data_IF_956716661259
#
_entry.id   IF_956716661259
#
_cell.length_a   1.000
_cell.length_b   1.000
_cell.length_c   1.000
_cell.angle_alpha   90.00
_cell.angle_beta   90.00
_cell.angle_gamma   90.00
#
_symmetry.space_group_name_H-M   'P 1'
#
loop_
_entity.id
_entity.type
_entity.pdbx_description
1 polymer ?
#
# COMPACT_ATOMS: atom_id res chain seq x y z
N UNK A 1 26.54 -29.34 -26.02
CA UNK A 1 25.57 -28.52 -25.97
C UNK A 1 25.56 -28.67 -24.37
N UNK A 2 25.91 -26.74 -24.25
CA UNK A 2 25.44 -26.60 -23.04
C UNK A 2 24.09 -25.82 -23.19
N UNK A 3 23.67 -26.50 -21.55
CA UNK A 3 22.51 -26.58 -21.21
C UNK A 3 22.43 -25.24 -20.94
N UNK A 4 20.91 -24.53 -21.76
CA UNK A 4 20.45 -23.43 -21.37
C UNK A 4 20.49 -23.06 -19.49
N UNK A 5 20.65 -21.84 -19.33
CA UNK A 5 21.44 -21.07 -17.83
C UNK A 5 20.01 -21.40 -17.42
N UNK A 6 19.70 -21.77 -16.39
CA UNK A 6 18.08 -22.14 -15.17
C UNK A 6 18.07 -20.93 -15.01
N UNK A 7 16.00 -20.85 -15.60
CA UNK A 7 15.61 -19.40 -15.29
C UNK A 7 14.57 -19.65 -13.70
N UNK A 8 15.22 -18.32 -12.63
CA UNK A 8 14.57 -18.61 -11.94
C UNK A 8 13.29 -17.22 -11.58
N UNK A 9 12.37 -17.17 -11.41
CA UNK A 9 11.44 -16.15 -10.97
C UNK A 9 11.11 -15.98 -10.28
N UNK A 10 11.29 -13.99 -9.61
CA UNK A 10 10.77 -13.92 -8.63
C UNK A 10 9.01 -13.78 -8.44
N UNK A 11 8.37 -14.13 -7.79
CA UNK A 11 6.61 -13.77 -7.61
C UNK A 11 6.60 -13.34 -6.22
N UNK A 12 5.47 -12.17 -6.38
CA UNK A 12 4.82 -12.06 -4.62
C UNK A 12 4.07 -11.00 -4.82
N UNK A 13 3.23 -10.88 -3.73
CA UNK A 13 2.48 -9.44 -4.23
C UNK A 13 3.20 -7.88 -4.59
N UNK A 14 2.29 -7.02 -4.52
CA UNK A 14 2.96 -6.02 -5.03
C UNK A 14 3.26 -5.65 -3.74
N UNK A 15 4.41 -4.28 -3.82
CA UNK A 15 5.16 -3.74 -2.64
C UNK A 15 5.55 -4.62 -1.82
N UNK A 16 5.51 -6.11 -1.93
CA UNK A 16 6.40 -7.16 -1.08
C UNK A 16 8.24 -6.45 -0.94
N UNK A 17 8.99 -5.78 -1.68
CA UNK A 17 10.00 -5.61 -1.76
C UNK A 17 10.69 -6.07 -3.09
N UNK A 18 10.10 -7.07 -3.97
CA UNK A 18 10.69 -7.83 -4.88
C UNK A 18 11.61 -6.92 -5.70
N UNK A 19 11.19 -5.54 -6.41
CA UNK A 19 12.43 -5.38 -7.21
C UNK A 19 13.46 -4.74 -6.35
N UNK A 20 13.47 -4.65 -5.44
CA UNK A 20 14.68 -4.65 -4.68
C UNK A 20 15.05 -5.41 -4.26
N UNK A 21 14.92 -6.69 -4.11
CA UNK A 21 15.87 -7.96 -4.48
C UNK A 21 16.16 -8.40 -5.60
N UNK A 22 15.33 -7.33 -6.55
CA UNK A 22 15.75 -8.49 -7.79
C UNK A 22 17.20 -7.40 -8.10
N UNK A 23 17.10 -6.05 -7.99
CA UNK A 23 18.17 -5.13 -8.07
C UNK A 23 19.31 -5.61 -7.29
N UNK A 24 18.96 -6.25 -6.38
CA UNK A 24 20.24 -6.46 -5.04
C UNK A 24 20.48 -7.91 -5.70
N UNK A 25 20.30 -8.69 -5.81
CA UNK A 25 20.76 -9.97 -6.86
C UNK A 25 21.37 -9.66 -8.35
N UNK A 26 20.53 -9.19 -8.99
CA UNK A 26 21.28 -8.84 -10.45
C UNK A 26 22.52 -7.93 -10.56
N UNK A 27 22.17 -6.51 -9.97
CA UNK A 27 22.98 -5.57 -9.29
C UNK A 27 22.74 -4.53 -11.03
N UNK A 28 23.81 -4.41 -11.43
CA UNK A 28 23.92 -3.53 -12.88
C UNK A 28 23.15 -3.61 -14.30
N UNK A 29 22.94 -5.14 -14.05
CA UNK A 29 23.00 -5.66 -15.84
C UNK A 29 21.75 -6.39 -15.68
N UNK A 30 20.87 -5.77 -15.65
CA UNK A 30 19.16 -6.13 -15.66
C UNK A 30 18.73 -5.44 -17.65
N UNK A 31 18.17 -6.07 -18.08
CA UNK A 31 17.51 -5.93 -19.34
C UNK A 31 15.48 -5.55 -19.12
N UNK A 32 15.26 -4.58 -19.62
CA UNK A 32 14.20 -4.02 -19.92
C UNK A 32 13.60 -4.63 -21.05
N UNK A 33 12.11 -5.04 -21.13
CA UNK A 33 11.75 -5.77 -22.76
C UNK A 33 10.23 -6.00 -22.23
N UNK A 34 9.13 -6.24 -23.23
CA UNK A 34 7.96 -6.46 -22.68
C UNK A 34 8.03 -7.95 -23.34
N UNK A 35 7.04 -8.92 -22.39
CA UNK A 35 6.46 -9.81 -22.96
C UNK A 35 6.03 -10.25 -24.67
N UNK A 36 6.29 -11.53 -24.82
CA UNK A 36 6.08 -11.13 -26.29
C UNK A 36 4.46 -11.45 -26.60
N UNK A 37 4.24 -10.55 -27.54
CA UNK A 37 2.50 -10.37 -27.57
C UNK A 37 1.84 -9.36 -26.66
N UNK A 38 2.31 -9.21 -25.88
CA UNK A 38 1.39 -8.15 -24.88
C UNK A 38 2.64 -6.97 -24.28
N UNK A 39 2.00 -5.41 -23.82
CA UNK A 39 2.48 -4.54 -23.43
C UNK A 39 2.95 -4.61 -22.00
N UNK A 40 3.35 -6.12 -21.28
CA UNK A 40 3.32 -6.13 -19.95
C UNK A 40 4.86 -6.26 -19.87
N UNK A 41 5.45 -5.52 -19.02
CA UNK A 41 6.68 -5.15 -18.63
C UNK A 41 8.10 -6.74 -18.32
N UNK A 42 8.78 -6.61 -18.82
CA UNK A 42 9.86 -8.21 -18.47
C UNK A 42 10.87 -7.29 -17.94
N UNK A 43 11.34 -7.82 -17.20
CA UNK A 43 12.54 -6.97 -16.16
C UNK A 43 13.02 -8.55 -15.78
N UNK A 44 14.50 -8.69 -16.68
CA UNK A 44 15.51 -10.05 -16.59
C UNK A 44 16.38 -9.12 -16.06
N UNK A 45 17.50 -9.85 -15.29
CA UNK A 45 18.61 -9.84 -15.08
C UNK A 45 19.48 -11.15 -15.46
N UNK A 46 20.94 -11.34 -15.22
CA UNK A 46 21.88 -11.89 -14.50
C UNK A 46 21.93 -11.92 -13.42
N UNK A 47 21.75 -13.54 -12.71
CA UNK A 47 22.20 -13.79 -11.37
C UNK A 47 22.92 -15.45 -11.29
N UNK A 48 24.06 -14.88 -10.02
CA UNK A 48 25.57 -15.49 -10.49
C UNK A 48 24.71 -16.67 -8.85
N UNK A 49 24.71 -18.19 -9.01
CA UNK A 49 24.62 -18.97 -8.04
C UNK A 49 25.57 -18.84 -7.23
N UNK A 50 26.21 -19.49 -6.24
CA UNK A 50 26.84 -19.95 -5.23
C UNK A 50 28.44 -20.58 -5.27
N UNK A 51 27.68 -21.17 -6.43
CA UNK A 51 28.91 -21.98 -7.16
C UNK A 51 29.31 -21.41 -8.37
N UNK A 52 29.25 -20.45 -8.83
CA UNK A 52 29.66 -19.69 -9.76
C UNK A 52 29.02 -19.82 -11.12
N UNK A 53 27.73 -20.81 -11.40
CA UNK A 53 27.20 -20.89 -12.37
C UNK A 53 25.72 -19.53 -12.82
N UNK A 54 26.08 -19.63 -14.13
CA UNK A 54 25.13 -18.32 -14.52
C UNK A 54 23.83 -19.11 -14.51
N UNK A 55 22.60 -17.83 -14.01
CA UNK A 55 21.19 -18.00 -13.98
C UNK A 55 20.91 -17.05 -14.68
N UNK A 56 19.28 -17.40 -15.23
CA UNK A 56 18.76 -15.96 -15.72
C UNK A 56 17.43 -15.82 -14.34
N UNK A 57 17.58 -14.26 -14.02
CA UNK A 57 16.01 -13.93 -13.04
C UNK A 57 15.11 -13.21 -13.76
N UNK A 58 14.23 -13.50 -13.42
CA UNK A 58 13.02 -12.60 -14.23
C UNK A 58 11.94 -12.26 -12.92
N UNK A 59 11.81 -10.65 -12.86
CA UNK A 59 10.74 -10.46 -11.92
C UNK A 59 9.55 -10.33 -12.93
N UNK A 60 8.64 -10.98 -12.07
CA UNK A 60 7.31 -11.08 -12.49
C UNK A 60 6.48 -9.96 -12.14
N UNK A 61 5.31 -9.38 -12.81
CA UNK A 61 4.13 -8.27 -12.50
C UNK A 61 3.89 -9.03 -10.58
N UNK A 62 3.75 -7.75 -9.92
CA UNK A 62 2.80 -8.39 -8.64
C UNK A 62 1.81 -8.82 -8.74
N UNK A 63 1.18 -9.81 -7.86
CA UNK A 63 0.16 -10.48 -8.10
C UNK A 63 -0.40 -10.82 -6.66
N UNK A 64 -1.70 -10.92 -6.71
CA UNK A 64 -2.40 -11.44 -5.35
C UNK A 64 -3.48 -12.47 -5.19
N UNK A 65 -3.29 -13.81 -6.01
CA UNK A 65 -3.31 -14.57 -6.29
C UNK A 65 -3.42 -15.16 -7.64
N UNK A 66 -3.12 -16.38 -7.55
CA UNK A 66 -3.26 -16.95 -9.34
C UNK A 66 -4.78 -17.12 -10.15
N UNK A 67 -6.02 -16.54 -9.57
CA UNK A 67 -6.83 -16.05 -10.24
C UNK A 67 -6.61 -14.60 -10.91
N UNK A 68 -6.06 -14.12 -11.64
CA UNK A 68 -5.78 -12.95 -12.48
C UNK A 68 -6.87 -12.19 -12.19
N UNK A 69 -6.69 -10.57 -12.24
CA UNK A 69 -7.92 -9.73 -12.41
C UNK A 69 -7.18 -8.54 -13.47
N UNK A 70 -6.05 -8.93 -13.94
CA UNK A 70 -5.35 -7.71 -14.52
C UNK A 70 -4.43 -8.49 -15.30
N UNK A 71 -4.11 -8.03 -16.72
CA UNK A 71 -3.06 -8.33 -17.84
C UNK A 71 -2.28 -8.59 -17.15
N UNK A 72 -1.72 -7.89 -16.04
CA UNK A 72 -0.19 -7.97 -16.00
C UNK A 72 -0.59 -9.38 -15.07
N UNK A 73 -0.87 -9.12 -14.15
CA UNK A 73 -1.72 -10.62 -13.46
C UNK A 73 -1.34 -12.28 -14.16
N UNK A 74 -2.62 -11.94 -15.52
CA UNK A 74 -2.32 -12.92 -16.05
C UNK A 74 -1.28 -13.34 -16.59
N UNK A 75 -0.49 -12.42 -17.14
CA UNK A 75 1.37 -12.70 -17.22
C UNK A 75 2.30 -13.78 -16.17
N UNK A 76 1.78 -13.15 -15.36
CA UNK A 76 2.05 -13.82 -13.96
C UNK A 76 2.22 -15.23 -13.75
N UNK A 77 0.78 -15.31 -13.97
CA UNK A 77 0.09 -17.11 -13.87
C UNK A 77 0.38 -17.81 -14.27
N UNK A 78 0.31 -17.50 -16.72
CA UNK A 78 0.66 -17.76 -17.03
C UNK A 78 2.38 -18.71 -16.85
N UNK A 79 3.50 -17.87 -16.88
CA UNK A 79 4.53 -17.79 -16.68
C UNK A 79 5.20 -19.03 -15.53
N UNK A 80 4.32 -18.99 -14.15
CA UNK A 80 4.59 -19.76 -13.08
C UNK A 80 4.30 -20.46 -13.85
N UNK A 81 2.78 -21.24 -14.42
CA UNK A 81 2.53 -22.12 -14.44
C UNK A 81 3.13 -23.22 -15.81
N UNK A 82 3.93 -21.91 -16.59
CA UNK A 82 5.00 -22.76 -17.53
C UNK A 82 3.84 -22.72 -18.91
N UNK A 83 2.92 -22.49 -18.80
CA UNK A 83 1.90 -22.16 -20.34
C UNK A 83 1.93 -20.86 -20.68
N UNK A 84 3.22 -19.78 -20.45
CA UNK A 84 2.99 -18.71 -21.11
C UNK A 84 4.19 -19.13 -22.82
N UNK A 85 3.23 -18.97 -23.64
CA UNK A 85 4.11 -18.90 -24.99
C UNK A 85 5.51 -17.59 -25.50
N UNK A 86 6.36 -18.40 -25.70
CA UNK A 86 7.44 -17.64 -25.61
C UNK A 86 8.26 -17.60 -24.52
N UNK A 87 8.17 -17.81 -23.79
CA UNK A 87 9.10 -18.33 -21.95
C UNK A 87 9.26 -20.03 -22.03
N UNK A 88 10.05 -20.04 -20.97
CA UNK A 88 10.22 -20.85 -20.52
C UNK A 88 10.19 -21.68 -18.95
N UNK A 89 9.70 -22.76 -18.90
CA UNK A 89 9.04 -23.45 -17.47
C UNK A 89 10.60 -22.83 -16.50
N UNK A 90 10.10 -22.08 -15.65
CA UNK A 90 10.82 -21.29 -14.38
C UNK A 90 11.43 -23.09 -13.87
N UNK A 91 12.61 -23.10 -13.47
CA UNK A 91 13.42 -23.83 -13.00
C UNK A 91 13.15 -23.61 -11.91
N UNK A 92 12.69 -22.66 -10.62
CA UNK A 92 12.67 -22.13 -9.47
C UNK A 92 11.90 -21.09 -9.57
N UNK A 93 11.42 -21.08 -8.20
CA UNK A 93 10.32 -19.48 -7.98
C UNK A 93 10.86 -18.91 -6.46
N UNK A 94 11.19 -17.67 -6.46
CA UNK A 94 11.65 -17.03 -5.43
C UNK A 94 10.25 -16.49 -4.80
N UNK A 95 9.81 -16.81 -4.04
CA UNK A 95 8.18 -15.93 -3.37
C UNK A 95 9.02 -15.20 -2.35
N UNK A 96 8.60 -13.73 -2.71
CA UNK A 96 8.94 -12.53 -2.05
C UNK A 96 7.90 -12.87 -1.19
N UNK A 97 7.93 -12.63 0.45
CA UNK A 97 6.93 -12.33 1.41
C UNK A 97 7.37 -10.87 1.90
N UNK A 98 6.53 -9.83 2.32
CA UNK A 98 6.66 -9.11 3.39
C UNK A 98 6.38 -9.87 4.72
N UNK A 99 7.63 -9.46 5.63
CA UNK A 99 7.20 -9.92 7.17
C UNK A 99 6.05 -9.53 7.97
N UNK A 100 6.06 -8.11 7.43
CA UNK A 100 5.39 -6.67 7.98
C UNK A 100 3.40 -6.74 7.84
N UNK A 101 3.39 -7.90 6.77
CA UNK A 101 1.93 -8.20 5.66
C UNK A 101 1.92 -10.13 6.21
N UNK A 102 2.19 -10.36 6.69
CA UNK A 102 2.60 -12.26 6.24
C UNK A 102 1.55 -12.85 5.76
N UNK A 103 0.67 -12.19 6.59
CA UNK A 103 -0.89 -13.18 6.47
C UNK A 103 -1.49 -12.67 4.98
N UNK A 104 -1.82 -11.42 4.40
CA UNK A 104 -2.19 -11.39 2.98
C UNK A 104 -0.78 -11.77 1.77
N UNK A 105 -0.04 -12.15 2.20
CA UNK A 105 1.11 -12.35 1.22
C UNK A 105 1.21 -13.85 1.15
N UNK A 106 0.76 -14.63 1.88
CA UNK A 106 0.98 -15.95 2.51
C UNK A 106 0.39 -16.96 1.84
N UNK A 107 -1.33 -16.32 1.26
CA UNK A 107 -2.32 -16.52 0.55
C UNK A 107 -1.73 -16.75 -1.23
N UNK A 108 -1.19 -16.30 -1.59
CA UNK A 108 -0.48 -16.39 -2.96
C UNK A 108 0.93 -17.06 -2.71
N UNK A 109 1.70 -17.49 -1.86
CA UNK A 109 2.86 -17.99 -1.69
C UNK A 109 1.94 -19.24 -1.56
N UNK A 110 0.73 -19.83 -0.52
CA UNK A 110 0.13 -21.52 -1.05
C UNK A 110 0.12 -21.42 -2.14
N UNK A 111 -0.98 -20.91 -2.88
CA UNK A 111 -1.32 -21.23 -4.13
C UNK A 111 0.17 -21.44 -5.09
N UNK A 112 1.01 -20.74 -5.29
CA UNK A 112 2.44 -21.24 -5.83
C UNK A 112 2.90 -22.53 -5.59
N UNK A 113 3.20 -22.54 -3.94
CA UNK A 113 3.61 -23.80 -3.34
C UNK A 113 2.86 -25.00 -3.56
N UNK A 114 1.57 -25.02 -4.18
CA UNK A 114 0.46 -26.19 -4.55
C UNK A 114 1.04 -26.70 -5.79
N UNK A 115 1.73 -25.71 -6.22
CA UNK A 115 1.55 -26.21 -8.24
C UNK A 115 3.11 -27.17 -8.21
N UNK A 116 3.93 -27.50 -7.07
CA UNK A 116 4.71 -28.48 -7.12
C UNK A 116 6.18 -27.75 -7.69
N UNK A 117 6.50 -26.94 -7.97
CA UNK A 117 7.46 -26.36 -8.12
C UNK A 117 8.67 -26.56 -7.00
N UNK A 118 10.15 -26.23 -7.47
CA UNK A 118 10.95 -25.76 -6.89
C UNK A 118 10.94 -24.46 -6.43
N UNK A 119 10.17 -24.13 -4.95
CA UNK A 119 10.27 -23.24 -4.72
C UNK A 119 11.23 -22.73 -3.51
N UNK A 120 11.37 -21.20 -3.10
CA UNK A 120 11.73 -20.71 -1.62
C UNK A 120 11.30 -19.77 -1.86
N UNK A 121 10.94 -19.48 -0.50
CA UNK A 121 10.80 -18.11 0.17
C UNK A 121 11.54 -16.98 0.71
N UNK A 122 11.14 -16.07 0.42
CA UNK A 122 12.20 -15.11 1.00
C UNK A 122 11.34 -14.13 2.06
N UNK A 123 11.86 -14.14 3.17
CA UNK A 123 10.86 -13.68 4.04
C UNK A 123 11.52 -12.14 4.54
N UNK A 124 11.04 -11.15 3.42
CA UNK A 124 11.34 -9.60 3.22
C UNK A 124 11.33 -8.50 4.03
N UNK A 125 11.70 -7.46 4.36
CA UNK A 125 11.23 -6.77 5.50
C UNK A 125 11.24 -6.76 6.69
N UNK A 126 11.76 -7.92 7.30
CA UNK A 126 12.40 -8.27 8.70
C UNK A 126 12.60 -6.84 9.45
N UNK A 127 13.41 -6.37 9.04
CA UNK A 127 13.83 -4.65 9.51
C UNK A 127 12.38 -3.80 10.02
N UNK A 128 11.37 -4.12 9.19
CA UNK A 128 10.06 -3.20 9.17
C UNK A 128 9.01 -3.69 10.07
N UNK A 129 9.23 -5.32 10.33
CA UNK A 129 8.45 -6.07 11.06
C UNK A 129 9.02 -5.98 12.50
N UNK A 130 9.65 -6.23 12.85
CA UNK A 130 10.89 -5.58 14.17
C UNK A 130 10.91 -4.29 14.88
N UNK A 131 10.54 -3.47 13.54
CA UNK A 131 10.32 -1.97 14.07
C UNK A 131 9.33 -1.76 14.48
N UNK A 132 8.21 -2.63 13.67
CA UNK A 132 6.89 -2.06 13.96
C UNK A 132 6.36 -3.32 15.64
N UNK A 133 7.62 -3.76 15.86
CA UNK A 133 7.46 -4.50 17.22
C UNK A 133 6.52 -5.72 16.59
N UNK A 134 6.76 -6.63 15.59
CA UNK A 134 6.28 -7.83 15.48
C UNK A 134 7.57 -8.62 15.25
N UNK A 135 8.00 -9.63 16.10
CA UNK A 135 9.26 -10.64 15.84
C UNK A 135 8.21 -12.31 14.91
N UNK A 136 8.93 -12.33 14.07
CA UNK A 136 8.51 -13.45 13.03
C UNK A 136 9.36 -14.68 13.51
N UNK A 137 9.21 -16.12 13.42
CA UNK A 137 10.11 -17.04 13.93
C UNK A 137 10.50 -18.00 11.61
N UNK A 138 11.35 -17.39 11.22
CA UNK A 138 11.34 -17.89 9.97
C UNK A 138 11.11 -19.66 9.64
N UNK A 139 11.94 -20.18 11.24
CA UNK A 139 12.05 -21.64 11.06
C UNK A 139 10.59 -22.23 11.15
N UNK A 140 9.81 -21.40 12.06
CA UNK A 140 7.90 -22.06 11.89
C UNK A 140 7.80 -21.46 10.82
N UNK A 141 7.95 -20.46 10.50
CA UNK A 141 7.55 -20.86 8.81
C UNK A 141 7.23 -22.13 7.80
N UNK A 142 8.87 -21.89 8.09
CA UNK A 142 9.82 -22.75 6.65
C UNK A 142 9.43 -24.52 7.52
N UNK A 143 8.65 -24.35 8.38
CA UNK A 143 7.99 -25.77 8.87
C UNK A 143 6.39 -25.80 8.52
N UNK A 144 5.90 -24.91 8.10
CA UNK A 144 4.68 -24.42 8.15
C UNK A 144 4.56 -24.88 6.91
N UNK A 145 5.19 -24.11 6.00
CA UNK A 145 5.05 -24.55 4.56
C UNK A 145 5.91 -25.44 3.86
N UNK A 146 6.66 -26.29 4.22
CA UNK A 146 7.48 -27.28 3.93
C UNK A 146 8.64 -27.35 2.72
N UNK A 147 9.14 -25.66 2.74
CA UNK A 147 9.80 -25.31 1.50
C UNK A 147 10.90 -23.92 2.32
N UNK A 148 12.12 -23.75 1.89
CA UNK A 148 12.89 -23.49 2.65
C UNK A 148 12.60 -21.79 2.75
N UNK A 149 12.82 -20.75 4.29
CA UNK A 149 12.34 -19.74 4.71
C UNK A 149 13.59 -18.91 4.39
N UNK A 150 13.92 -17.78 3.82
CA UNK A 150 15.32 -17.32 4.34
C UNK A 150 14.55 -15.89 4.69
N UNK A 151 15.26 -15.26 5.77
CA UNK A 151 15.42 -13.79 6.41
C UNK A 151 15.75 -13.19 5.36
N UNK A 152 15.39 -12.15 4.99
CA UNK A 152 15.96 -10.98 3.81
C UNK A 152 15.80 -9.54 4.10
N UNK A 153 16.80 -8.93 3.92
CA UNK A 153 16.42 -7.56 3.99
C UNK A 153 16.82 -6.92 2.89
N UNK A 154 16.54 -7.03 1.77
CA UNK A 154 16.86 -6.31 0.57
C UNK A 154 17.67 -5.43 0.10
N UNK A 155 17.26 -3.72 0.45
CA UNK A 155 17.62 -2.69 0.78
C UNK A 155 19.04 -2.83 1.70
N UNK A 156 19.66 -3.64 2.50
CA UNK A 156 20.45 -3.61 3.10
C UNK A 156 21.40 -5.14 2.50
N UNK A 157 21.38 -5.60 1.77
CA UNK A 157 21.89 -6.98 1.23
C UNK A 157 21.86 -8.15 2.25
N UNK A 158 21.01 -8.14 3.54
CA UNK A 158 21.04 -9.30 4.43
C UNK A 158 20.39 -10.22 4.03
N UNK A 159 20.78 -11.81 4.08
CA UNK A 159 20.08 -12.76 4.08
C UNK A 159 20.14 -13.17 2.42
N UNK A 160 21.17 -12.56 1.69
CA UNK A 160 20.91 -12.72 -0.30
C UNK A 160 22.67 -13.86 -0.39
N UNK A 161 22.69 -14.27 0.37
CA UNK A 161 23.99 -15.39 -0.04
C UNK A 161 23.33 -16.61 0.15
N UNK A 162 22.44 -16.67 1.56
CA UNK A 162 21.69 -17.45 2.00
C UNK A 162 20.43 -17.61 1.52
N UNK A 163 19.96 -17.08 0.38
CA UNK A 163 18.91 -17.06 -0.19
C UNK A 163 19.39 -17.65 -1.75
N UNK A 164 20.50 -17.37 -2.00
CA UNK A 164 21.01 -17.55 -2.94
C UNK A 164 21.34 -19.13 -2.79
N UNK A 165 22.01 -19.40 -1.73
CA UNK A 165 21.85 -21.07 -1.52
C UNK A 165 20.61 -22.22 -1.79
N UNK A 166 19.92 -21.30 -0.71
CA UNK A 166 18.60 -22.17 -0.65
C UNK A 166 18.44 -22.26 -2.45
N UNK A 167 18.53 -21.63 -3.38
CA UNK A 167 18.26 -21.63 -4.79
C UNK A 167 18.79 -22.55 -5.42
N UNK A 168 20.18 -22.35 -5.36
CA UNK A 168 20.78 -23.57 -5.72
C UNK A 168 20.80 -24.89 -5.42
N UNK A 169 20.85 -25.02 -4.24
CA UNK A 169 20.27 -26.21 -3.53
C UNK A 169 18.75 -26.58 -4.29
N UNK A 170 17.50 -26.11 -3.99
CA UNK A 170 16.43 -26.24 -4.81
C UNK A 170 16.70 -26.98 -6.73
N UNK A 171 17.64 -26.11 -7.18
CA UNK A 171 17.82 -26.25 -8.65
C UNK A 171 18.71 -27.46 -9.25
N UNK A 172 19.57 -27.62 -7.62
CA UNK A 172 19.79 -29.29 -7.66
C UNK A 172 19.33 -30.47 -7.47
N UNK A 173 18.32 -30.50 -6.60
CA UNK A 173 17.48 -31.33 -6.37
C UNK A 173 16.46 -32.14 -7.64
N UNK A 174 16.45 -33.56 -7.51
CA UNK A 174 15.58 -33.78 -8.36
C UNK A 174 13.90 -33.69 -8.46
N UNK A 175 13.20 -33.05 -9.23
CA UNK A 175 11.62 -32.71 -9.38
C UNK A 175 11.17 -33.74 -8.15
N UNK A 176 11.52 -35.21 -8.51
CA UNK A 176 10.46 -36.29 -7.37
C UNK A 176 11.11 -36.00 -5.87
N UNK A 177 12.01 -35.33 -5.56
CA UNK A 177 12.31 -35.73 -4.71
C UNK A 177 12.12 -34.02 -3.40
N UNK A 178 11.22 -33.21 -3.98
CA UNK A 178 10.87 -32.24 -3.25
C UNK A 178 9.31 -32.60 -2.89
N UNK A 179 9.38 -33.13 -1.37
CA UNK A 179 8.14 -33.59 -0.16
C UNK A 179 7.81 -31.97 -0.46
N UNK A 180 6.72 -31.66 -1.19
CA UNK A 180 5.82 -30.44 -0.78
C UNK A 180 4.80 -30.50 -0.25
N UNK A 181 4.71 -29.98 0.68
CA UNK A 181 3.21 -30.09 1.77
C UNK A 181 1.95 -29.25 1.05
N UNK A 182 1.25 -30.02 0.32
CA UNK A 182 0.58 -29.56 -0.89
C UNK A 182 -0.40 -28.89 0.17
N UNK A 183 -0.74 -27.36 0.17
CA UNK A 183 -2.26 -26.46 0.86
C UNK A 183 -3.16 -27.93 0.52
N UNK A 184 -3.75 -28.44 1.50
CA UNK A 184 -5.29 -28.95 1.54
C UNK A 184 -6.80 -28.48 1.22
N UNK A 185 -6.49 -26.88 1.40
CA UNK A 185 -7.84 -26.26 0.64
C UNK A 185 -7.50 -25.38 -0.39
N UNK A 186 -8.22 -25.10 -0.83
CA UNK A 186 -8.79 -24.31 -2.31
C UNK A 186 -9.57 -23.02 -1.60
N UNK A 187 -9.71 -21.70 -2.43
CA UNK A 187 -10.33 -20.69 -2.05
C UNK A 187 -10.72 -19.91 -1.09
N UNK A 188 -11.51 -19.99 -0.25
CA UNK A 188 -11.92 -19.64 0.74
C UNK A 188 -11.08 -20.44 2.22
N UNK A 189 -10.63 -21.44 1.84
CA UNK A 189 -10.20 -22.29 3.12
C UNK A 189 -8.57 -21.54 2.51
N UNK A 190 -8.01 -21.26 2.08
CA UNK A 190 -6.41 -21.17 1.54
C UNK A 190 -6.40 -19.52 2.46
N UNK A 191 -7.33 -18.79 2.78
CA UNK A 191 -7.48 -17.69 3.52
C UNK A 191 -7.32 -17.94 4.82
N UNK A 192 -7.89 -18.85 5.66
CA UNK A 192 -7.72 -19.15 6.50
C UNK A 192 -6.84 -19.70 6.92
N UNK A 193 -6.21 -20.72 6.31
CA UNK A 193 -4.87 -21.61 6.22
C UNK A 193 -3.91 -20.32 6.44
N UNK A 194 -3.64 -19.37 5.84
CA UNK A 194 -3.01 -18.22 5.38
C UNK A 194 -2.61 -17.81 7.08
N UNK A 195 -4.07 -17.34 7.19
CA UNK A 195 -3.84 -16.29 8.78
C UNK A 195 -3.57 -17.40 9.89
N UNK A 196 -3.63 -18.56 9.99
CA UNK A 196 -3.21 -19.70 10.88
C UNK A 196 -1.77 -19.68 10.71
N UNK A 197 -1.27 -19.80 9.83
CA UNK A 197 0.41 -20.02 9.78
C UNK A 197 1.39 -18.47 9.69
N UNK A 198 0.20 -17.82 9.54
CA UNK A 198 1.10 -16.49 9.93
C UNK A 198 0.61 -15.82 11.84
N UNK A 199 -0.13 -16.85 12.29
CA UNK A 199 -0.26 -16.18 13.59
C UNK A 199 0.65 -17.52 14.50
N UNK A 200 1.11 -18.22 13.90
CA UNK A 200 1.53 -19.38 14.40
C UNK A 200 3.09 -19.20 14.51
N UNK A 201 3.69 -18.08 13.20
CA UNK A 201 5.00 -17.71 13.26
C UNK A 201 5.46 -16.48 14.12
N UNK A 202 4.19 -15.69 14.67
CA UNK A 202 4.51 -14.79 15.64
C UNK A 202 5.16 -15.40 16.75
N UNK A 203 6.50 -14.52 17.58
CA UNK A 203 7.11 -14.68 18.16
C UNK A 203 6.70 -13.90 19.68
N UNK A 204 6.87 -12.94 19.07
CA UNK A 204 6.92 -11.50 20.20
C UNK A 204 5.73 -10.36 19.31
N UNK A 205 5.16 -9.62 19.96
CA UNK A 205 4.03 -8.73 19.90
C UNK A 205 4.11 -7.23 20.47
N UNK A 206 4.40 -6.54 20.64
CA UNK A 206 3.79 -5.23 21.17
C UNK A 206 2.61 -4.67 21.27
N UNK A 207 2.21 -4.14 22.33
CA UNK A 207 1.17 -3.85 23.11
C UNK A 207 0.42 -2.77 21.73
N UNK A 208 0.86 -1.85 20.98
CA UNK A 208 1.03 -1.00 20.29
C UNK A 208 0.56 -1.44 18.65
N UNK A 209 1.23 -2.80 18.29
CA UNK A 209 0.61 -3.48 17.10
C UNK A 209 -0.31 -4.02 17.24
N UNK A 210 -0.37 -4.47 17.86
CA UNK A 210 -1.72 -5.21 18.32
C UNK A 210 -2.88 -4.34 18.48
N UNK A 211 -3.12 -2.96 19.56
CA UNK A 211 -3.72 -2.00 19.09
C UNK A 211 -3.90 -1.45 17.86
N UNK A 212 -3.13 -0.92 17.33
CA UNK A 212 -2.88 -0.82 15.97
C UNK A 212 -3.82 -1.61 14.61
N UNK A 213 -3.60 -2.76 14.42
CA UNK A 213 -4.17 -3.97 13.87
C UNK A 213 -6.01 -4.19 14.67
N UNK A 214 -6.36 -3.89 15.63
CA UNK A 214 -7.47 -3.61 16.13
C UNK A 214 -8.08 -2.46 15.73
N UNK A 215 -7.56 -1.57 15.87
CA UNK A 215 -8.33 -0.40 15.17
C UNK A 215 -7.96 -0.49 13.83
N UNK A 216 -7.26 -0.86 13.02
CA UNK A 216 -7.52 -1.42 11.28
C UNK A 216 -8.66 -1.92 11.14
N UNK A 217 -8.65 -2.96 12.11
CA UNK A 217 -9.99 -4.37 11.55
C UNK A 217 -11.17 -3.25 11.71
N UNK A 218 -11.05 -2.39 12.66
CA UNK A 218 -12.44 -1.87 13.06
C UNK A 218 -12.87 -0.88 12.14
N UNK A 219 -11.97 -0.02 11.61
CA UNK A 219 -12.20 1.00 11.04
C UNK A 219 -12.17 0.70 9.16
N UNK A 220 -11.23 -0.25 9.30
CA UNK A 220 -11.67 -0.90 7.50
C UNK A 220 -12.72 -2.38 7.49
N UNK A 221 -13.77 -1.98 8.37
CA UNK A 221 -14.54 -3.31 8.71
C UNK A 221 -15.82 -3.10 7.15
N UNK A 222 -16.56 -4.04 6.61
CA UNK A 222 -17.50 -3.35 5.60
C UNK A 222 -18.27 -2.57 5.94
N UNK A 223 -18.86 -2.76 7.08
CA UNK A 223 -19.99 -2.02 7.61
C UNK A 223 -19.78 -0.48 8.36
N UNK A 224 -18.92 -0.89 9.39
CA UNK A 224 -18.16 0.00 10.44
C UNK A 224 -17.22 0.73 10.14
N UNK A 225 -16.22 0.48 9.14
CA UNK A 225 -15.63 1.51 8.52
C UNK A 225 -16.71 2.86 7.74
N UNK A 226 -17.48 2.83 6.52
CA UNK A 226 -18.12 3.87 6.40
C UNK A 226 -18.64 4.21 7.19
N UNK A 227 -19.24 3.78 8.45
CA UNK A 227 -20.29 4.46 8.77
C UNK A 227 -19.14 5.56 10.13
N UNK A 228 -18.15 4.97 10.30
CA UNK A 228 -16.94 5.72 10.93
C UNK A 228 -16.45 6.87 10.28
N UNK A 229 -16.74 6.82 8.85
CA UNK A 229 -16.17 7.68 8.15
C UNK A 229 -17.33 8.93 8.23
N UNK A 230 -18.25 8.29 7.95
CA UNK A 230 -19.38 9.12 7.62
C UNK A 230 -19.92 9.91 8.45
N UNK A 231 -19.47 9.21 10.09
CA UNK A 231 -19.12 10.00 11.33
C UNK A 231 -18.24 10.85 11.42
N UNK A 232 -17.28 10.84 11.20
CA UNK A 232 -15.96 11.55 11.62
C UNK A 232 -16.59 12.65 10.66
N UNK A 233 -16.37 12.68 9.41
CA UNK A 233 -16.85 13.74 7.84
C UNK A 233 -17.84 14.67 8.88
N UNK A 234 -19.40 13.74 9.26
CA UNK A 234 -20.62 14.84 10.06
C UNK A 234 -20.07 15.39 11.18
N UNK A 235 -19.08 14.74 11.73
CA UNK A 235 -18.40 15.80 13.34
C UNK A 235 -17.72 16.97 12.56
N UNK A 236 -16.89 16.66 11.36
CA UNK A 236 -16.01 17.57 11.05
C UNK A 236 -16.78 18.96 10.23
N UNK A 237 -17.88 17.96 9.76
CA UNK A 237 -18.03 19.32 8.99
C UNK A 237 -18.72 20.16 9.89
N UNK A 238 -19.96 19.57 11.15
CA UNK A 238 -20.39 20.74 12.34
C UNK A 238 -19.52 20.77 13.32
N UNK A 239 -18.24 20.94 12.87
CA UNK A 239 -17.30 21.75 14.36
C UNK A 239 -16.91 22.64 13.09
N UNK A 240 -16.67 22.32 11.88
CA UNK A 240 -16.24 24.12 11.12
C UNK A 240 -17.26 24.77 10.87
N UNK A 241 -18.50 24.68 11.16
CA UNK A 241 -20.03 26.00 11.11
C UNK A 241 -19.61 26.22 12.55
N UNK A 242 -20.37 25.22 13.45
CA UNK A 242 -20.48 25.56 15.21
C UNK A 242 -19.34 26.50 15.62
N UNK A 243 -18.00 25.79 15.73
CA UNK A 243 -17.15 26.36 15.78
C UNK A 243 -16.55 28.08 15.21
N UNK A 244 -16.36 27.93 14.00
CA UNK A 244 -16.26 29.34 13.14
C UNK A 244 -17.47 30.18 13.59
N UNK A 245 -18.35 30.50 13.76
CA UNK A 245 -19.43 31.33 14.19
C UNK A 245 -18.95 32.07 15.52
N UNK A 246 -18.43 31.87 16.03
CA UNK A 246 -17.84 32.90 17.41
C UNK A 246 -16.91 33.49 16.80
N UNK A 247 -15.56 33.13 16.01
CA UNK A 247 -14.17 34.03 15.31
C UNK A 247 -15.07 35.08 14.23
N UNK A 248 -15.92 34.20 13.46
CA UNK A 248 -16.63 34.85 12.74
C UNK A 248 -17.39 36.01 13.24
N UNK A 249 -17.93 36.30 14.20
CA UNK A 249 -18.67 37.41 14.61
C UNK A 249 -17.47 38.52 15.18
N UNK A 250 -16.33 37.94 16.25
CA UNK A 250 -15.26 38.36 16.49
C UNK A 250 -14.76 39.31 15.06
N UNK A 251 -14.70 38.92 14.22
CA UNK A 251 -14.39 39.62 12.80
C UNK A 251 -14.87 40.47 12.48
N UNK A 252 -16.42 40.26 12.48
CA UNK A 252 -17.58 41.12 11.69
C UNK A 252 -17.70 42.39 12.80
N UNK A 253 -17.17 42.50 13.82
CA UNK A 253 -17.89 43.27 15.17
C UNK A 253 -15.84 43.94 15.08
N UNK A 254 -15.21 43.22 14.78
CA UNK A 254 -13.93 44.21 14.24
C UNK A 254 -13.73 45.26 12.98
N UNK A 255 -14.91 44.73 12.13
CA UNK A 255 -14.87 45.35 11.07
C UNK A 255 -15.88 46.51 11.51
N UNK A 256 -17.03 46.37 11.91
CA UNK A 256 -17.90 47.35 12.47
C UNK A 256 -17.58 48.56 13.13
N UNK A 257 -16.58 48.20 14.20
CA UNK A 257 -16.05 48.97 15.00
C UNK A 257 -14.48 49.95 14.37
N UNK A 258 -14.08 49.02 13.42
CA UNK A 258 -12.96 50.27 12.42
C UNK A 258 -13.67 51.04 11.90
N UNK A 259 -15.13 50.23 10.91
CA UNK A 259 -15.45 51.28 10.01
C UNK A 259 -15.97 52.79 11.04
N UNK A 260 -16.73 52.05 12.10
CA UNK A 260 -17.41 53.57 12.79
C UNK A 260 -16.27 54.39 13.07
N UNK A 261 -14.91 54.13 13.65
CA UNK A 261 -14.06 54.58 13.93
C UNK A 261 -13.89 55.65 13.02
N UNK A 262 -13.30 55.10 11.84
CA UNK A 262 -13.28 55.87 10.13
C UNK A 262 -14.18 57.21 9.96
N UNK A 263 -15.81 56.64 10.20
CA UNK A 263 -16.36 57.34 10.10
C UNK A 263 -16.63 58.78 11.04
N UNK A 264 -16.23 58.24 12.72
CA UNK A 264 -16.29 59.41 13.22
C UNK A 264 -15.20 60.57 13.02
N UNK A 265 -13.71 60.34 12.67
CA UNK A 265 -12.87 60.86 12.51
C UNK A 265 -12.33 61.20 11.33
N UNK A 266 -13.14 60.87 10.34
CA UNK A 266 -12.80 61.30 8.84
C UNK A 266 -14.31 62.37 8.39
N UNK A 267 -13.90 63.32 7.72
CA UNK A 267 -14.78 63.74 6.95
C UNK A 267 -15.59 63.37 5.51
N UNK A 268 -16.46 63.13 5.94
CA UNK A 268 -17.45 62.77 4.51
C UNK A 268 -16.92 63.17 3.04
N UNK A 269 -16.21 61.68 2.25
CA UNK A 269 -15.79 61.92 1.37
C UNK A 269 -15.25 60.68 0.54
N UNK A 270 -14.88 60.58 -0.91
CA UNK A 270 -14.52 59.55 -1.44
C UNK A 270 -13.38 58.54 -0.66
N UNK A 271 -12.20 58.97 -0.03
CA UNK A 271 -11.64 58.40 0.38
C UNK A 271 -12.30 57.72 1.82
N UNK A 272 -13.01 58.60 1.97
CA UNK A 272 -13.96 57.44 3.78
C UNK A 272 -14.72 56.58 2.92
N UNK A 273 -15.77 56.94 1.92
CA UNK A 273 -16.18 55.61 1.17
C UNK A 273 -15.63 54.50 0.47
N UNK A 274 -14.34 54.77 0.34
CA UNK A 274 -13.25 53.89 -0.10
C UNK A 274 -12.86 52.66 1.00
N UNK A 275 -12.40 53.22 1.83
CA UNK A 275 -12.01 53.15 2.77
C UNK A 275 -13.25 51.88 3.79
N UNK A 276 -14.07 52.51 3.94
CA UNK A 276 -15.51 51.69 4.34
C UNK A 276 -15.99 50.68 3.43
N UNK A 277 -16.12 51.21 2.60
CA UNK A 277 -16.75 50.08 1.73
C UNK A 277 -15.87 49.39 0.45
N UNK A 278 -14.50 49.73 0.71
CA UNK A 278 -14.02 49.14 0.00
C UNK A 278 -13.00 48.28 0.29
N UNK A 279 -12.55 48.74 1.24
CA UNK A 279 -11.20 47.91 1.74
C UNK A 279 -11.64 47.40 3.14
N UNK A 280 -12.72 47.88 4.33
CA UNK A 280 -12.98 47.46 5.33
C UNK A 280 -14.09 46.12 4.97
N UNK A 281 -14.99 46.63 4.27
CA UNK A 281 -16.10 45.79 4.23
C UNK A 281 -15.53 44.64 3.01
N UNK A 282 -14.77 45.05 1.82
CA UNK A 282 -14.13 44.26 1.25
C UNK A 282 -13.34 42.88 1.79
N UNK A 283 -12.40 43.47 2.27
CA UNK A 283 -11.60 42.73 3.08
C UNK A 283 -12.06 41.73 3.86
N UNK A 284 -13.17 42.37 4.51
CA UNK A 284 -13.94 41.38 6.18
C UNK A 284 -14.05 40.95 5.20
N UNK A 285 -15.20 40.46 3.78
CA UNK A 285 -16.25 39.96 3.51
C UNK A 285 -14.72 38.26 3.30
N UNK A 286 -13.69 38.44 2.59
CA UNK A 286 -12.70 37.17 2.49
C UNK A 286 -11.87 37.02 3.97
N UNK A 287 -11.89 37.77 4.98
CA UNK A 287 -11.31 37.52 6.13
C UNK A 287 -11.82 36.59 6.79
N UNK A 288 -13.60 36.66 7.08
CA UNK A 288 -14.53 36.01 7.75
C UNK A 288 -14.59 34.52 7.28
N UNK A 289 -14.23 34.46 6.44
CA UNK A 289 -14.08 32.62 5.88
C UNK A 289 -12.48 32.21 6.79
N UNK A 290 -11.69 32.70 7.11
CA UNK A 290 -10.20 32.60 7.90
C UNK A 290 -10.88 31.28 8.93
N UNK A 291 -11.04 31.54 9.60
CA UNK A 291 -11.45 30.50 10.49
C UNK A 291 -12.05 29.74 10.54
N UNK A 292 -13.45 29.21 9.38
CA UNK A 292 -13.47 28.06 8.55
C UNK A 292 -12.07 27.44 8.06
N UNK A 293 -11.52 28.20 7.38
CA UNK A 293 -10.64 27.58 6.46
C UNK A 293 -9.58 27.01 7.65
N UNK A 294 -8.81 27.57 8.66
CA UNK A 294 -8.19 26.99 9.86
C UNK A 294 -8.67 25.51 10.58
N UNK A 295 -9.84 26.27 10.93
CA UNK A 295 -10.82 24.23 11.41
C UNK A 295 -10.83 23.30 10.34
N UNK A 296 -10.90 23.79 9.30
CA UNK A 296 -11.17 22.55 8.17
C UNK A 296 -9.56 22.13 8.25
N UNK A 297 -8.57 22.88 7.76
CA UNK A 297 -7.12 22.37 8.25
C UNK A 297 -6.54 21.87 9.23
N UNK A 298 -6.91 21.95 10.11
CA UNK A 298 -6.87 21.41 11.40
C UNK A 298 -7.13 19.97 11.52
N UNK A 299 -8.69 19.73 11.05
CA UNK A 299 -9.13 18.49 10.99
C UNK A 299 -8.58 17.74 9.96
N UNK A 300 -8.02 17.81 8.63
CA UNK A 300 -7.33 17.18 7.93
C UNK A 300 -5.90 17.21 8.08
N UNK A 301 -5.17 18.44 8.97
CA UNK A 301 -4.12 17.80 9.58
C UNK A 301 -4.11 17.00 10.57
N UNK A 302 -5.24 16.38 11.40
CA UNK A 302 -5.31 15.71 12.50
C UNK A 302 -5.90 14.11 11.57
N UNK A 303 -6.77 14.04 10.47
CA UNK A 303 -6.42 12.76 9.79
C UNK A 303 -5.11 12.35 9.10
N UNK A 304 -4.82 13.12 8.62
CA UNK A 304 -3.33 12.82 8.05
C UNK A 304 -2.67 12.59 8.98
N UNK A 305 -2.23 13.45 10.26
CA UNK A 305 -1.57 12.59 11.18
C UNK A 305 -1.44 11.36 11.53
N UNK A 306 -3.18 11.35 11.83
CA UNK A 306 -3.73 9.96 12.63
C UNK A 306 -3.55 8.55 11.91
N UNK A 307 -2.98 8.90 10.45
CA UNK A 307 -3.08 7.77 9.25
C UNK A 307 -4.46 7.10 8.89
N UNK A 308 -5.50 8.04 9.00
CA UNK A 308 -6.72 7.54 8.72
C UNK A 308 -7.08 8.31 7.20
N UNK A 309 -6.23 9.14 6.59
CA UNK A 309 -6.57 9.41 5.31
C UNK A 309 -6.53 8.35 4.28
N UNK A 310 -5.19 7.27 4.63
CA UNK A 310 -4.68 5.98 4.00
C UNK A 310 -5.76 5.20 4.11
N UNK A 311 -6.35 4.94 4.87
CA UNK A 311 -7.59 3.92 5.55
C UNK A 311 -8.94 4.37 4.65
N UNK A 312 -8.85 5.65 5.07
CA UNK A 312 -10.33 6.30 4.49
C UNK A 312 -10.51 6.33 2.91
N UNK A 313 -8.65 6.64 1.98
CA UNK A 313 -9.00 5.88 0.73
C UNK A 313 -9.67 4.74 0.44
N UNK A 314 -8.83 3.79 1.19
CA UNK A 314 -9.59 2.23 0.48
C UNK A 314 -10.30 2.15 0.64
N UNK A 315 -11.17 3.02 1.93
CA UNK A 315 -12.45 2.36 2.26
C UNK A 315 -13.61 2.80 1.20
N UNK A 316 -13.08 3.99 0.45
CA UNK A 316 -13.44 4.64 -0.81
C UNK A 316 -12.95 3.64 -1.98
N UNK A 317 -11.97 3.59 -2.10
CA UNK A 317 -11.54 2.70 -3.22
C UNK A 317 -12.41 1.74 -3.60
N UNK A 318 -12.96 0.97 -2.44
CA UNK A 318 -14.43 -0.75 -1.95
C UNK A 318 -15.41 0.13 -2.64
N UNK A 319 -15.52 1.26 -2.57
CA UNK A 319 -17.17 1.93 -3.14
C UNK A 319 -17.30 2.49 -4.63
N UNK A 320 -16.17 2.75 -4.94
CA UNK A 320 -15.62 3.06 -5.81
C UNK A 320 -15.48 2.24 -7.36
N UNK A 321 -14.99 1.23 -6.50
CA UNK A 321 -14.75 -0.13 -7.77
C UNK A 321 -15.87 -0.74 -7.80
N UNK A 322 -17.53 -0.35 -7.31
CA UNK A 322 -18.62 -0.89 -7.76
C UNK A 322 -19.03 -0.23 -8.18
N UNK A 323 -18.36 1.25 -8.87
CA UNK A 323 -18.83 1.82 -9.92
C UNK A 323 -17.83 1.58 -10.75
N UNK A 324 -17.27 1.20 -10.90
CA UNK A 324 -15.73 1.47 -11.84
C UNK A 324 -15.16 2.36 -12.17
N UNK A 325 -14.59 3.27 -10.92
CA UNK A 325 -14.30 4.58 -10.89
C UNK A 325 -12.84 4.12 -10.37
N UNK A 326 -11.59 4.77 -10.30
CA UNK A 326 -10.58 4.82 -9.53
C UNK A 326 -10.73 5.94 -8.25
N UNK A 327 -10.25 4.94 -7.08
CA UNK A 327 -9.69 5.63 -5.79
C UNK A 327 -9.13 7.45 -5.48
N UNK A 328 -8.40 7.12 -6.48
CA UNK A 328 -8.11 8.47 -7.00
C UNK A 328 -8.46 9.52 -7.43
N UNK A 329 -9.59 9.13 -7.76
CA UNK A 329 -10.85 10.56 -7.95
C UNK A 329 -11.29 11.06 -6.87
N UNK A 330 -11.42 10.57 -5.49
CA UNK A 330 -12.24 10.67 -4.35
C UNK A 330 -11.21 12.05 -3.38
N UNK A 331 -10.20 12.48 -3.48
CA UNK A 331 -9.38 12.66 -3.05
C UNK A 331 -9.72 14.45 -3.53
N UNK A 332 -10.07 14.42 -5.01
CA UNK A 332 -10.74 15.92 -5.52
C UNK A 332 -11.84 16.46 -5.32
N UNK A 333 -12.54 15.17 -5.26
CA UNK A 333 -13.91 15.37 -4.71
C UNK A 333 -13.89 15.53 -3.88
N UNK A 334 -13.63 15.58 -2.68
CA UNK A 334 -13.70 15.71 -1.08
C UNK A 334 -12.86 17.28 -0.85
N UNK A 335 -12.08 17.71 -1.75
CA UNK A 335 -11.37 18.93 -1.33
C UNK A 335 -12.01 19.48 -2.73
N UNK A 336 -12.83 19.41 -3.34
CA UNK A 336 -13.89 20.07 -4.13
C UNK A 336 -15.02 20.89 -3.50
N UNK A 337 -15.88 19.45 -2.87
CA UNK A 337 -16.87 19.50 -2.02
C UNK A 337 -16.81 20.08 -1.00
N UNK A 338 -15.42 19.87 0.01
CA UNK A 338 -15.38 20.28 1.29
C UNK A 338 -14.61 21.91 1.14
N UNK A 339 -14.15 22.82 0.23
CA UNK A 339 -13.71 24.07 -0.20
C UNK A 339 -14.69 24.57 -0.89
N UNK A 340 -15.69 24.05 -1.38
CA UNK A 340 -16.89 24.54 -2.25
C UNK A 340 -17.81 25.20 -1.50
N UNK A 341 -18.29 24.92 -0.38
CA UNK A 341 -19.72 24.50 -0.09
C UNK A 341 -19.39 26.16 1.01
N UNK A 342 -18.86 26.98 1.68
CA UNK A 342 -18.58 28.33 2.04
C UNK A 342 -18.96 29.31 0.58
N UNK A 343 -18.49 28.72 -0.20
CA UNK A 343 -18.51 29.32 -1.73
C UNK A 343 -20.01 29.88 -2.20
N UNK A 344 -20.41 28.34 -2.00
CA UNK A 344 -21.70 28.66 -2.38
C UNK A 344 -22.80 29.24 -1.93
N UNK A 345 -22.91 29.36 -0.63
CA UNK A 345 -23.81 29.63 0.52
C UNK A 345 -23.32 31.18 0.63
N UNK A 346 -21.95 31.59 0.09
CA UNK A 346 -21.50 33.20 -0.12
C UNK A 346 -22.79 33.95 -1.16
N UNK A 347 -23.48 33.23 -2.19
CA UNK A 347 -24.45 33.58 -3.36
C UNK A 347 -25.80 33.47 -3.12
#
# INVERSE_FOLDING_TARGET
>A
MTAAAPLVVLAGNPNAGKSALFNALTGARQKIANYPGVTVERKSGHFTLPDGRPAELVDLPGSYSLDPTSPDEAVTRDVIAGEFSGERKPDAIIIVLDAANLDNHLRFALEIIALGQPVVVALNMMDLAERDGLTLDPAKLEAALGVPVIPTVAVRRRGLEDLSKAVEQRLSLKADEAKIVIPKERGHGLRKQAKKIAAQTVVAETAGHRWSERVDALLLHPFAGPLILMTILFVMFQAVFAWSEAPIGWIEQAGEWTAGWVETNMAAGFIRDFIIEGAIAGVGSVIVFLPQILILFLFILLLEASGYMTRAAFIMDRFMAGVGLSGRSFIPLLSSFACAIPGIMAT
#
